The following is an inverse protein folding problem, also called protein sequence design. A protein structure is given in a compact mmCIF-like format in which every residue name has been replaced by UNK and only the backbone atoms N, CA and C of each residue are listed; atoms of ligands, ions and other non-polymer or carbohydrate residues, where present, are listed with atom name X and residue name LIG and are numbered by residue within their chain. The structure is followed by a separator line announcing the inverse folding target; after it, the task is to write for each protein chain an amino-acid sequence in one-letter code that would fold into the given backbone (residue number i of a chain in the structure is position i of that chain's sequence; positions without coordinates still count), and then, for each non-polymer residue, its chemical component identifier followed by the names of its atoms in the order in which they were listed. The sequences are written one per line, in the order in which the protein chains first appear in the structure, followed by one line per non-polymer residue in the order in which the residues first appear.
data_IF_611227736819
#
_entry.id   IF_611227736819
#
_cell.length_a   1.000
_cell.length_b   1.000
_cell.length_c   1.000
_cell.angle_alpha   90.00
_cell.angle_beta   90.00
_cell.angle_gamma   90.00
#
_symmetry.space_group_name_H-M   'P 1'
#
loop_
_entity.id
_entity.type
_entity.pdbx_description
1 polymer ?
#
# COMPACT_ATOMS: atom_id res chain seq x y z
N UNK A 1 7.54 -3.32 -13.17
CA UNK A 1 7.09 -2.24 -12.31
C UNK A 1 7.39 -2.63 -11.20
N UNK A 2 6.94 -2.11 -10.20
CA UNK A 2 7.66 -1.90 -8.76
C UNK A 2 6.12 -3.04 -8.27
N UNK A 3 6.45 -3.76 -7.68
CA UNK A 3 5.54 -4.74 -6.69
C UNK A 3 5.22 -3.35 -5.36
N UNK A 4 3.95 -3.23 -5.60
CA UNK A 4 2.75 -2.29 -4.76
C UNK A 4 2.62 -2.69 -3.78
N UNK A 5 2.41 -2.25 -2.10
CA UNK A 5 1.59 -2.95 -1.24
C UNK A 5 0.47 -1.54 -0.85
N UNK A 6 -0.22 -2.08 -0.97
CA UNK A 6 -1.57 -1.14 -0.57
C UNK A 6 -2.16 -1.99 0.94
N UNK A 7 -2.13 -0.57 1.58
CA UNK A 7 -2.94 -1.06 3.20
C UNK A 7 -4.23 -0.05 2.74
N UNK A 8 -5.10 -0.76 3.73
CA UNK A 8 -6.48 -0.22 3.83
C UNK A 8 -6.73 -0.63 5.27
N UNK A 9 -7.42 -0.06 6.41
CA UNK A 9 -8.51 -0.26 7.05
C UNK A 9 -9.87 -0.77 6.46
N UNK A 10 -10.32 -1.36 7.37
CA UNK A 10 -11.84 -2.11 7.08
C UNK A 10 -12.66 -1.24 8.05
N UNK A 11 -13.97 -1.47 8.14
CA UNK A 11 -15.04 -0.30 8.67
C UNK A 11 -14.88 -0.79 10.20
N UNK A 12 -14.05 -1.93 11.09
CA UNK A 12 -13.90 -1.53 12.38
C UNK A 12 -12.75 -1.79 12.58
N UNK A 13 -11.47 -0.76 11.64
CA UNK A 13 -10.29 -0.37 11.71
C UNK A 13 -9.00 -1.74 11.99
N UNK A 14 -9.52 -2.68 11.18
CA UNK A 14 -8.27 -3.73 11.48
C UNK A 14 -7.96 -3.73 9.80
N UNK A 15 -6.38 -3.63 9.96
CA UNK A 15 -5.52 -3.71 8.60
C UNK A 15 -5.67 -4.89 7.93
N UNK A 16 -5.43 -4.56 6.38
CA UNK A 16 -5.82 -5.40 5.72
C UNK A 16 -4.41 -5.00 4.15
N UNK A 17 -3.65 -5.98 3.89
CA UNK A 17 -2.82 -5.63 2.86
C UNK A 17 -3.00 -6.22 1.66
N UNK A 18 -2.73 -5.92 0.29
CA UNK A 18 -2.78 -6.60 -0.76
C UNK A 18 -1.28 -6.14 -1.42
N UNK A 19 -0.87 -6.79 -2.57
CA UNK A 19 0.33 -6.75 -3.28
C UNK A 19 -0.68 -6.10 -4.69
N UNK A 20 -0.27 -5.45 -5.52
CA UNK A 20 -0.52 -5.04 -6.49
C UNK A 20 0.51 -4.42 -7.70
N UNK A 21 0.37 -4.74 -8.91
CA UNK A 21 1.77 -4.84 -9.99
C UNK A 21 1.16 -3.36 -10.78
N UNK A 22 0.26 -3.64 -11.19
CA UNK A 22 -0.64 -2.51 -12.28
C UNK A 22 -1.02 -0.77 -11.74
N UNK A 23 -0.40 -0.13 -11.64
CA UNK A 23 -0.16 1.01 -11.32
C UNK A 23 1.01 1.85 -11.43
N UNK A 24 0.63 2.94 -11.44
CA UNK A 24 1.78 4.14 -11.18
C UNK A 24 2.01 5.22 -11.03
N UNK A 25 1.97 6.52 -11.88
CA UNK A 25 2.09 8.02 -11.14
C UNK A 25 1.10 8.43 -12.41
N UNK A 26 -0.18 9.05 -11.87
CA UNK A 26 -0.91 9.91 -13.23
C UNK A 26 -0.61 11.01 -13.32
N UNK A 27 -0.26 11.88 -12.10
CA UNK A 27 -0.39 13.15 -12.44
C UNK A 27 0.92 13.65 -10.99
N UNK A 28 1.47 14.93 -10.94
CA UNK A 28 2.34 15.25 -9.89
C UNK A 28 1.96 15.18 -8.49
N UNK A 29 0.62 15.01 -8.53
CA UNK A 29 0.43 14.31 -6.94
C UNK A 29 -1.05 13.04 -6.66
N UNK A 30 -0.56 13.01 -8.31
CA UNK A 30 -1.84 11.49 -8.70
C UNK A 30 -1.48 10.21 -9.01
N UNK A 31 -1.62 9.31 -8.24
CA UNK A 31 -1.41 7.98 -8.74
C UNK A 31 -2.60 7.15 -9.19
N UNK A 32 -2.39 5.93 -9.87
CA UNK A 32 -3.48 5.22 -10.05
C UNK A 32 -3.00 3.69 -10.07
N UNK A 33 -4.36 3.27 -9.81
CA UNK A 33 -3.78 1.63 -9.32
C UNK A 33 -5.08 0.75 -10.04
N UNK A 34 -4.88 -0.44 -10.73
CA UNK A 34 -5.86 -1.14 -11.49
C UNK A 34 -6.01 -2.50 -10.63
N UNK A 35 -7.34 -2.45 -9.59
CA UNK A 35 -7.72 -3.61 -8.48
C UNK A 35 -9.02 -3.94 -8.77
N UNK A 36 -9.11 -5.20 -9.06
CA UNK A 36 -10.32 -6.02 -9.06
C UNK A 36 -11.46 -5.87 -7.72
N UNK A 37 -12.98 -5.71 -8.40
CA UNK A 37 -13.45 -5.22 -7.21
C UNK A 37 -13.84 -6.31 -6.11
N UNK A 38 -13.27 -7.40 -6.35
CA UNK A 38 -13.93 -8.64 -5.27
C UNK A 38 -13.16 -8.45 -4.30
N UNK A 39 -11.87 -7.42 -4.19
CA UNK A 39 -10.73 -7.71 -3.82
C UNK A 39 -11.15 -7.25 -2.22
N UNK A 40 -10.74 -7.41 -0.78
CA UNK A 40 -10.94 -6.89 0.64
C UNK A 40 -10.72 -5.67 0.43
N UNK A 41 -9.33 -5.35 -0.60
CA UNK A 41 -9.09 -3.93 -0.22
C UNK A 41 -10.16 -2.64 -1.13
N UNK A 42 -10.46 -3.39 -1.87
CA UNK A 42 -11.41 -2.24 -2.74
C UNK A 42 -12.93 -1.87 -2.15
N UNK A 43 -13.05 -3.19 -1.38
CA UNK A 43 -14.61 -2.81 -0.19
C UNK A 43 -13.75 -2.46 0.93
N UNK A 44 -12.86 -2.19 1.28
CA UNK A 44 -12.18 -1.08 2.30
C UNK A 44 -12.35 0.61 1.72
N UNK A 45 -11.45 0.58 0.97
CA UNK A 45 -11.03 2.17 0.26
C UNK A 45 -12.44 2.77 -0.17
N UNK A 46 -13.70 1.96 -0.68
CA UNK A 46 -14.97 2.42 -0.86
C UNK A 46 -15.61 3.30 0.18
N UNK A 47 -15.43 2.09 1.53
CA UNK A 47 -15.87 2.74 3.12
C UNK A 47 -15.15 4.27 3.31
N UNK A 48 -13.39 3.91 3.60
CA UNK A 48 -12.55 4.88 4.64
C UNK A 48 -12.05 5.38 3.48
N UNK A 49 -11.95 5.97 1.97
CA UNK A 49 -11.89 6.94 1.13
C UNK A 49 -10.35 6.89 1.51
N UNK A 50 -10.06 5.98 2.02
CA UNK A 50 -7.42 6.12 2.28
C UNK A 50 -7.12 5.05 1.59
N UNK A 51 -6.06 5.00 1.51
CA UNK A 51 -5.09 3.76 1.41
C UNK A 51 -3.55 4.50 1.92
N UNK A 52 -2.59 3.12 2.20
CA UNK A 52 -1.49 3.76 1.69
C UNK A 52 -1.16 2.78 0.76
N UNK A 53 0.33 3.63 0.10
CA UNK A 53 1.09 2.68 -1.04
C UNK A 53 2.56 2.38 -0.72
N UNK A 54 2.72 1.51 -0.31
CA UNK A 54 4.00 1.31 0.10
C UNK A 54 4.55 0.02 -1.15
N UNK A 55 6.43 -0.14 -1.46
CA UNK A 55 6.98 -0.54 -2.40
C UNK A 55 7.36 -1.78 -1.43
N UNK A 56 7.00 -3.03 -1.89
CA UNK A 56 7.44 -4.27 -1.59
C UNK A 56 8.97 -4.23 -1.66
N UNK A 57 9.68 -4.69 -0.60
CA UNK A 57 11.29 -4.73 -0.27
C UNK A 57 11.87 -6.12 -0.42
N UNK A 58 13.11 -6.43 -0.84
CA UNK A 58 14.07 -7.84 -0.85
C UNK A 58 13.77 -8.21 -0.07
N UNK A 59 14.28 -7.60 1.54
CA UNK A 59 13.97 -8.39 2.84
C UNK A 59 12.50 -8.83 3.40
N UNK A 60 11.75 -8.03 2.70
CA UNK A 60 9.95 -8.23 3.16
C UNK A 60 9.11 -9.27 2.06
N UNK A 61 10.10 -9.66 1.24
CA UNK A 61 9.91 -10.50 0.14
C UNK A 61 8.74 -11.47 0.48
N UNK A 62 8.80 -12.36 0.75
CA UNK A 62 7.84 -13.37 1.58
C UNK A 62 6.58 -12.89 1.93
N UNK A 63 6.77 -11.80 3.24
CA UNK A 63 5.31 -11.42 3.48
C UNK A 63 4.70 -10.29 2.67
N UNK A 64 5.51 -10.00 1.35
CA UNK A 64 5.10 -9.57 0.19
C UNK A 64 4.52 -10.62 -0.93
N UNK A 65 4.31 -11.20 -1.22
CA UNK A 65 3.65 -12.53 -1.53
C UNK A 65 2.64 -13.05 -1.01
N UNK A 66 2.89 -13.26 0.26
CA UNK A 66 2.23 -13.89 1.21
C UNK A 66 0.49 -12.67 1.13
N UNK A 67 0.85 -11.58 1.01
CA UNK A 67 -0.44 -10.80 1.29
C UNK A 67 -1.14 -10.41 -0.49
N UNK A 68 -0.54 -10.77 -1.08
CA UNK A 68 -1.07 -11.41 -2.61
C UNK A 68 -1.58 -12.72 -2.71
N UNK A 69 -0.95 -13.43 -2.05
CA UNK A 69 -1.88 -15.09 -2.34
C UNK A 69 -2.96 -14.94 -1.24
N UNK A 70 -2.83 -14.69 0.07
CA UNK A 70 -3.96 -14.60 0.76
C UNK A 70 -5.17 -13.83 1.01
N UNK A 71 -6.21 -14.17 0.65
CA UNK A 71 -7.48 -13.37 0.58
C UNK A 71 -7.92 -12.50 1.83
N UNK A 72 -8.26 -11.54 2.37
CA UNK A 72 -8.92 -10.52 3.11
C UNK A 72 -9.68 -10.65 3.09
N UNK A 73 -10.85 -11.71 2.23
CA UNK A 73 -12.37 -12.37 2.82
C UNK A 73 -11.98 -12.84 3.43
N UNK A 74 -11.37 -13.95 3.46
CA UNK A 74 -11.07 -15.30 3.77
C UNK A 74 -10.52 -15.19 5.27
N UNK A 75 -9.00 -14.81 5.28
CA UNK A 75 -8.22 -14.83 5.81
C UNK A 75 -8.28 -13.77 7.24
N UNK A 76 -8.82 -14.00 8.27
CA UNK A 76 -8.78 -12.99 9.32
C UNK A 76 -7.56 -12.57 9.78
N UNK A 77 -6.53 -13.19 9.80
CA UNK A 77 -5.07 -13.05 10.56
C UNK A 77 -4.24 -12.79 9.62
N UNK A 78 -4.62 -12.55 8.57
CA UNK A 78 -3.66 -11.87 7.50
C UNK A 78 -2.13 -11.49 7.96
N UNK A 79 -2.59 -10.24 8.81
CA UNK A 79 -1.17 -9.14 8.45
C UNK A 79 -0.53 -9.56 9.77
N UNK A 80 -0.91 -10.40 10.67
CA UNK A 80 -0.32 -11.07 11.96
C UNK A 80 0.40 -11.87 11.43
N UNK A 81 0.31 -12.78 10.35
CA UNK A 81 0.89 -14.25 9.69
C UNK A 81 2.00 -13.10 9.03
N UNK A 82 2.11 -12.07 8.77
CA UNK A 82 3.14 -11.15 7.98
C UNK A 82 4.31 -11.10 9.26
N UNK A 83 3.71 -11.16 10.31
CA UNK A 83 4.70 -10.46 11.46
C UNK A 83 4.90 -9.06 11.31
N UNK A 84 4.14 -8.34 10.59
CA UNK A 84 4.21 -6.57 10.29
C UNK A 84 3.51 -5.75 11.79
N UNK A 85 4.14 -5.13 11.93
CA UNK A 85 3.76 -3.94 13.28
C UNK A 85 2.59 -2.87 12.23
N UNK A 86 1.95 -2.82 12.80
CA UNK A 86 0.68 -2.06 12.12
C UNK A 86 0.97 -0.52 12.72
N UNK A 87 0.94 0.68 12.39
CA UNK A 87 0.64 1.88 12.66
C UNK A 87 -0.35 3.04 11.58
N UNK A 88 -0.58 3.84 12.62
CA UNK A 88 -1.72 4.75 11.53
C UNK A 88 -0.71 5.57 10.68
N UNK A 89 -1.49 5.88 9.49
CA UNK A 89 -0.79 6.86 8.62
C UNK A 89 -0.98 8.44 8.98
N UNK A 90 -0.36 9.29 8.89
CA UNK A 90 -0.27 10.76 9.76
C UNK A 90 -1.57 11.47 9.31
N UNK A 91 -1.62 11.22 7.52
CA UNK A 91 -2.59 12.38 7.37
C UNK A 91 -3.82 11.33 6.48
N UNK A 92 -3.86 10.20 6.27
CA UNK A 92 -5.16 10.03 6.22
C UNK A 92 -5.52 8.62 6.86
N UNK A 93 -6.78 7.84 6.89
CA UNK A 93 -7.38 7.08 8.06
C UNK A 93 -6.80 5.63 6.99
N UNK A 94 -5.63 5.07 7.14
CA UNK A 94 -5.17 3.97 6.64
C UNK A 94 -3.70 3.24 7.32
N UNK A 95 -3.68 2.12 7.61
CA UNK A 95 -2.54 1.79 8.18
C UNK A 95 -1.02 1.83 7.61
N UNK A 96 -0.07 2.05 8.32
CA UNK A 96 1.15 1.99 7.91
C UNK A 96 1.70 0.61 8.29
N UNK A 97 2.39 0.06 7.66
CA UNK A 97 3.32 -1.22 7.82
C UNK A 97 5.39 -0.95 7.98
N UNK A 98 5.53 -0.93 9.19
CA UNK A 98 6.34 -0.53 9.67
C UNK A 98 7.80 -1.29 9.54
N UNK A 99 7.86 -2.11 8.87
CA UNK A 99 8.74 -3.12 8.02
C UNK A 99 8.88 -2.89 6.56
N UNK A 100 8.04 -2.10 5.91
CA UNK A 100 7.90 -1.25 4.56
C UNK A 100 8.61 -0.15 4.82
N UNK A 101 9.78 0.36 4.86
CA UNK A 101 10.51 1.56 4.72
C UNK A 101 10.10 3.19 3.79
N UNK A 102 8.71 2.40 2.92
CA UNK A 102 8.52 3.57 2.00
C UNK A 102 7.06 3.61 1.93
N UNK A 103 6.11 4.84 2.28
CA UNK A 103 4.67 5.03 2.48
C UNK A 103 4.39 6.09 1.64
N UNK A 104 3.24 6.10 0.46
CA UNK A 104 2.59 7.52 0.22
C UNK A 104 1.43 6.78 0.93
N UNK A 105 1.01 8.37 1.48
CA UNK A 105 -0.45 8.32 2.20
C UNK A 105 -1.65 8.98 1.71
N UNK A 106 -2.66 8.08 0.53
CA UNK A 106 -3.98 8.79 -0.22
C UNK A 106 -4.83 8.95 -0.04
N UNK A 107 -5.54 9.71 -0.36
CA UNK A 107 -6.94 9.92 -0.44
C UNK A 107 -7.71 9.30 -1.29
N UNK A 108 -8.63 8.60 -1.46
CA UNK A 108 -9.04 7.93 -2.84
C UNK A 108 -10.31 9.25 -3.38
N UNK A 109 -9.58 9.27 -5.09
CA UNK A 109 -10.34 10.71 -5.25
C UNK A 109 -11.64 10.04 -6.53
N UNK A 110 -11.42 8.27 -6.86
CA UNK A 110 -12.31 7.81 -7.35
C UNK A 110 -11.75 6.13 -7.84
N UNK A 111 -12.93 5.46 -7.66
CA UNK A 111 -12.91 3.81 -8.40
C UNK A 111 -13.64 3.87 -9.18
N UNK A 112 -13.33 3.08 -10.42
CA UNK A 112 -14.37 3.20 -11.80
C UNK A 112 -14.30 1.40 -11.42
N UNK A 113 -15.37 0.79 -11.28
CA UNK A 113 -15.59 -0.74 -11.01
C UNK A 113 -15.34 -1.59 -12.62
N UNK A 114 -15.86 -0.82 -13.91
CA UNK A 114 -16.03 -1.49 -14.49
C UNK A 114 -14.34 -1.39 -15.23
N UNK A 115 -13.48 -0.56 -15.55
CA UNK A 115 -12.28 -0.19 -15.49
C UNK A 115 -11.46 -1.00 -14.86
N UNK A 116 -11.70 -1.53 -13.63
CA UNK A 116 -11.26 -1.25 -12.01
C UNK A 116 -10.05 -0.76 -11.84
N UNK A 117 -10.52 0.63 -12.15
CA UNK A 117 -9.40 1.84 -12.34
C UNK A 117 -9.92 2.81 -11.00
N UNK A 118 -8.45 2.59 -9.70
CA UNK A 118 -8.16 3.25 -8.67
C UNK A 118 -7.58 4.76 -9.17
N UNK A 119 -8.09 6.14 -9.13
CA UNK A 119 -7.84 7.40 -8.73
C UNK A 119 -7.34 7.42 -7.17
N UNK A 120 -6.17 8.01 -6.82
CA UNK A 120 -5.81 8.47 -5.30
C UNK A 120 -5.10 10.18 -5.37
N UNK A 121 -5.16 10.46 -4.37
CA UNK A 121 -4.46 11.74 -4.27
C UNK A 121 -3.30 11.87 -3.04
N UNK A 122 -2.04 11.69 -3.53
CA UNK A 122 -1.02 11.88 -2.66
C UNK A 122 -0.98 12.91 -1.33
N UNK A 123 -1.08 13.18 -0.24
CA UNK A 123 -1.16 13.57 0.84
C UNK A 123 0.07 14.24 1.69
N UNK A 124 0.50 13.08 1.45
CA UNK A 124 2.03 12.67 2.48
C UNK A 124 3.00 11.37 1.81
N UNK A 125 3.88 11.96 1.72
CA UNK A 125 4.89 10.99 1.38
C UNK A 125 6.01 10.55 3.27
N UNK A 126 5.71 9.15 3.74
CA UNK A 126 6.36 8.60 4.97
C UNK A 126 7.50 7.84 4.48
N UNK A 127 8.78 7.99 5.65
CA UNK A 127 9.70 7.21 4.75
C UNK A 127 10.89 7.04 5.90
N UNK A 128 11.23 6.08 6.32
CA UNK A 128 12.19 5.73 7.08
C UNK A 128 13.68 6.68 6.47
N UNK A 129 14.82 6.99 7.70
CA UNK A 129 15.28 7.82 7.49
C UNK A 129 16.71 6.66 6.82
N UNK A 130 16.90 5.37 7.48
CA UNK A 130 17.59 4.48 7.00
C UNK A 130 18.01 4.88 5.31
N UNK A 131 16.81 4.95 4.39
CA UNK A 131 16.60 4.74 3.30
C UNK A 131 16.93 5.97 2.53
N UNK A 132 17.28 7.59 3.34
CA UNK A 132 17.40 8.43 2.82
C UNK A 132 19.29 8.87 2.44
N UNK A 133 19.69 9.28 1.50
CA UNK A 133 20.55 9.35 1.56
C UNK A 133 21.37 10.87 2.15
N UNK A 134 22.66 11.48 2.32
CA UNK A 134 23.02 12.34 3.18
C UNK A 134 21.78 13.92 2.80
N UNK A 135 21.61 14.09 1.48
CA UNK A 135 20.78 14.57 0.89
C UNK A 135 19.20 14.94 1.13
N UNK A 136 18.75 13.97 2.08
CA UNK A 136 17.43 13.21 2.29
C UNK A 136 16.77 13.19 1.27
N UNK A 137 17.43 12.32 0.08
CA UNK A 137 16.72 11.40 -1.03
C UNK A 137 16.45 10.29 -0.72
N UNK A 138 15.50 9.42 -1.37
CA UNK A 138 15.63 8.34 -1.10
C UNK A 138 16.44 7.34 -2.22
N UNK A 139 17.30 6.87 -1.59
CA UNK A 139 18.48 6.01 -1.91
C UNK A 139 17.71 4.62 -2.65
N UNK A 140 17.23 4.02 -3.65
CA UNK A 140 16.78 2.95 -4.24
C UNK A 140 17.77 1.96 -3.71
N UNK A 141 19.14 1.91 -3.66
CA UNK A 141 20.13 0.82 -3.16
C UNK A 141 19.79 0.31 -1.89
N UNK A 142 19.25 1.14 -1.26
CA UNK A 142 18.97 1.18 0.41
C UNK A 142 17.73 0.98 0.66
N UNK A 143 16.68 0.95 -0.12
CA UNK A 143 15.29 0.41 -0.13
C UNK A 143 15.07 -0.57 -0.82
N UNK A 144 15.98 -0.99 -1.63
CA UNK A 144 15.69 -2.93 -2.66
C UNK A 144 14.43 -2.85 -2.90
N UNK A 145 13.82 -2.12 -3.60
CA UNK A 145 12.04 -2.46 -4.12
C UNK A 145 12.33 -4.24 -4.87
N UNK A 146 11.33 -4.86 -4.99
CA UNK A 146 11.06 -5.60 -5.83
C UNK A 146 10.14 -5.29 -6.72
N UNK A 147 10.44 -6.26 -8.26
CA UNK A 147 10.00 -5.69 -9.34
C UNK A 147 8.77 -7.16 -9.91
N UNK A 148 7.93 -6.86 -10.10
CA UNK A 148 7.30 -7.93 -10.88
C UNK A 148 7.60 -7.97 -12.39
#
# INVERSE_FOLDING_TARGET
MPVLIIGTYDENGKADAMNAAWGGIKDTNQIYICLSPEHKTVKNLLKTKAITVSMGTSEQVVACDYVGIASGNREENKIEKTGWTVSKAHSVNAPIFEELPFALECEVESYDEESCMLVANIKNISCDEKILTDKNKIDVKKLRPITF
#
